data_IF_712550413985
#
_entry.id   IF_712550413985
#
_cell.length_a   1.000
_cell.length_b   1.000
_cell.length_c   1.000
_cell.angle_alpha   90.00
_cell.angle_beta   90.00
_cell.angle_gamma   90.00
#
_symmetry.space_group_name_H-M   'P 1'
#
loop_
_entity.id
_entity.type
_entity.pdbx_description
1 polymer ?
#
# COMPACT_ATOMS: atom_id res chain seq x y z
N UNK A 1 -6.83 5.34 -2.83
CA UNK A 1 -7.18 6.83 -2.41
C UNK A 1 -6.21 7.75 -3.51
N UNK A 2 -4.91 7.01 -3.93
CA UNK A 2 -4.81 7.90 -5.03
C UNK A 2 -3.43 6.74 -6.00
N UNK A 3 -3.73 5.56 -6.46
CA UNK A 3 -2.99 4.74 -7.54
C UNK A 3 -2.27 5.66 -8.27
N UNK A 4 -1.11 5.82 -9.05
CA UNK A 4 -0.23 5.98 -10.02
C UNK A 4 0.12 8.06 -9.49
N UNK A 5 -0.52 8.67 -8.16
CA UNK A 5 0.16 9.70 -7.49
C UNK A 5 0.67 9.50 -6.43
N UNK A 6 1.64 10.10 -5.79
CA UNK A 6 2.98 10.04 -4.83
C UNK A 6 1.90 11.11 -4.00
N UNK A 7 2.46 10.77 -2.60
CA UNK A 7 2.44 11.54 -0.80
C UNK A 7 1.74 12.87 -1.60
N UNK A 8 0.55 13.74 -0.57
CA UNK A 8 0.75 14.95 -0.67
C UNK A 8 0.84 15.23 0.87
N UNK A 9 1.26 16.39 1.03
CA UNK A 9 1.70 17.06 2.15
C UNK A 9 1.26 18.44 2.31
N UNK A 10 0.44 19.16 2.64
CA UNK A 10 -0.35 20.79 1.92
C UNK A 10 0.63 21.37 3.28
N UNK A 11 1.35 22.42 2.60
CA UNK A 11 2.07 23.38 3.26
C UNK A 11 1.91 23.85 4.60
N UNK A 12 0.61 24.51 5.26
CA UNK A 12 0.18 24.43 6.00
C UNK A 12 -0.01 23.73 7.01
N UNK A 13 0.67 22.32 6.78
CA UNK A 13 0.53 21.20 7.87
C UNK A 13 2.12 21.36 7.88
N UNK A 14 2.61 21.55 6.54
CA UNK A 14 4.69 21.55 7.24
C UNK A 14 5.14 22.30 7.94
N UNK A 15 4.86 21.82 9.35
CA UNK A 15 5.50 22.79 10.67
C UNK A 15 6.88 23.00 10.62
N UNK A 16 7.82 23.61 11.84
CA UNK A 16 9.14 23.11 11.94
C UNK A 16 9.46 22.02 11.73
N UNK A 17 9.10 21.17 12.84
CA UNK A 17 9.49 19.42 13.03
C UNK A 17 9.05 19.11 12.52
N UNK A 18 8.36 18.94 11.42
CA UNK A 18 8.08 18.50 9.81
C UNK A 18 9.14 18.71 9.09
N UNK A 19 8.97 19.99 8.88
CA UNK A 19 10.09 20.32 8.06
C UNK A 19 11.33 19.53 8.22
N UNK A 20 11.85 19.70 9.73
CA UNK A 20 13.49 19.46 9.92
C UNK A 20 13.46 17.87 9.72
N UNK A 21 12.11 17.18 10.08
CA UNK A 21 12.22 15.40 9.92
C UNK A 21 12.47 15.46 8.50
N UNK A 22 12.29 15.69 7.57
CA UNK A 22 11.35 15.37 5.90
C UNK A 22 12.58 16.47 5.29
N UNK A 23 13.55 17.13 6.27
CA UNK A 23 14.77 18.01 4.75
C UNK A 23 14.05 18.47 4.14
N UNK A 24 12.30 19.16 4.36
CA UNK A 24 11.86 20.66 3.35
C UNK A 24 11.48 21.35 3.76
N UNK A 25 11.39 22.83 3.26
CA UNK A 25 10.93 24.01 3.49
C UNK A 25 9.44 23.92 4.79
N UNK A 26 9.80 24.77 5.58
CA UNK A 26 8.23 24.91 6.69
C UNK A 26 7.50 25.69 5.48
N UNK A 27 5.93 24.97 5.26
CA UNK A 27 5.28 25.93 4.65
C UNK A 27 5.14 25.65 3.38
N UNK A 28 5.93 24.73 2.67
CA UNK A 28 5.73 24.40 1.75
C UNK A 28 5.28 23.27 1.61
N UNK A 29 4.29 23.19 0.33
CA UNK A 29 3.81 21.32 -0.08
C UNK A 29 4.36 20.60 -0.36
N UNK A 30 4.71 19.62 0.01
CA UNK A 30 5.41 18.08 0.39
C UNK A 30 4.35 17.37 -1.25
N UNK A 31 5.04 17.30 -2.45
CA UNK A 31 4.55 16.60 -3.60
C UNK A 31 5.06 15.45 -4.06
N UNK A 32 4.78 14.09 -3.54
CA UNK A 32 6.69 12.94 -3.50
C UNK A 32 5.96 12.89 -4.98
N UNK A 33 7.21 12.46 -5.80
CA UNK A 33 6.80 11.84 -7.58
C UNK A 33 6.18 10.54 -7.25
N UNK A 34 5.38 10.21 -8.10
CA UNK A 34 4.91 9.24 -8.49
C UNK A 34 5.41 7.68 -8.71
N UNK A 35 6.82 7.60 -9.17
CA UNK A 35 7.46 6.73 -9.11
C UNK A 35 8.48 6.70 -8.13
N UNK A 36 9.11 5.48 -8.05
CA UNK A 36 10.57 5.18 -7.00
C UNK A 36 11.72 5.31 -7.68
N UNK A 37 12.55 5.89 -7.59
CA UNK A 37 14.04 6.32 -8.57
C UNK A 37 14.83 5.18 -8.18
N UNK A 38 14.41 4.47 -7.46
CA UNK A 38 15.72 3.08 -7.19
C UNK A 38 15.14 1.66 -8.54
N UNK A 39 13.98 1.33 -8.59
CA UNK A 39 13.67 0.44 -9.59
C UNK A 39 12.78 1.59 -10.56
N UNK A 40 13.13 0.68 -11.90
CA UNK A 40 12.06 0.44 -13.02
C UNK A 40 11.48 -0.84 -13.87
N UNK A 41 11.86 -2.05 -13.00
CA UNK A 41 11.38 -2.77 -13.20
C UNK A 41 11.43 -3.57 -12.05
N UNK A 42 10.90 -4.72 -12.92
CA UNK A 42 10.10 -6.46 -11.73
C UNK A 42 11.61 -6.82 -11.39
N UNK A 43 13.03 -7.27 -12.00
CA UNK A 43 14.39 -7.58 -11.47
C UNK A 43 14.74 -6.31 -10.47
N UNK A 44 14.92 -4.75 -10.81
CA UNK A 44 15.62 -4.39 -10.17
C UNK A 44 14.58 -4.13 -8.58
N UNK A 45 13.10 -4.50 -8.73
CA UNK A 45 12.20 -4.15 -7.76
C UNK A 45 12.77 -5.22 -6.40
N UNK A 46 13.19 -6.21 -7.25
CA UNK A 46 13.22 -7.83 -6.34
C UNK A 46 15.37 -7.29 -5.69
N UNK A 47 16.01 -7.04 -6.43
CA UNK A 47 17.20 -6.75 -6.09
C UNK A 47 17.10 -5.63 -5.14
N UNK A 48 16.13 -4.69 -5.15
CA UNK A 48 16.21 -3.41 -3.89
C UNK A 48 15.42 -4.03 -2.50
N UNK A 49 14.50 -5.04 -2.56
CA UNK A 49 14.02 -5.76 -1.75
C UNK A 49 14.64 -6.69 -1.04
N UNK A 50 15.57 -7.28 -1.93
CA UNK A 50 16.83 -8.22 -1.11
C UNK A 50 17.87 -7.44 -0.44
N UNK A 51 18.19 -6.14 -0.79
CA UNK A 51 19.14 -5.38 -0.31
C UNK A 51 18.77 -4.66 0.91
N UNK A 52 17.61 -4.27 1.07
CA UNK A 52 16.79 -3.75 2.34
C UNK A 52 16.97 -4.67 3.25
N UNK A 53 16.01 -6.76 2.75
CA UNK A 53 16.21 -7.21 4.19
C UNK A 53 17.72 -7.38 4.32
N UNK A 54 18.62 -7.66 3.67
CA UNK A 54 20.23 -8.13 3.84
C UNK A 54 20.68 -6.58 4.55
N UNK A 55 20.15 -5.95 4.61
CA UNK A 55 20.79 -4.16 5.51
C UNK A 55 19.83 -4.17 6.78
N UNK A 56 18.84 -4.23 7.05
CA UNK A 56 17.65 -4.16 8.09
C UNK A 56 17.75 -5.48 8.92
N UNK A 57 17.56 -7.33 8.83
CA UNK A 57 17.48 -8.13 8.81
C UNK A 57 15.86 -8.21 9.50
N UNK A 58 14.95 -7.49 8.81
CA UNK A 58 13.93 -7.43 8.59
C UNK A 58 12.91 -7.84 7.58
N UNK A 59 12.08 -8.67 7.83
CA UNK A 59 10.84 -8.85 6.19
C UNK A 59 10.69 -7.43 5.82
N UNK A 60 11.02 -7.52 4.20
CA UNK A 60 10.03 -6.03 3.26
C UNK A 60 9.27 -6.83 2.43
N UNK A 61 8.21 -6.37 2.51
CA UNK A 61 7.07 -6.09 1.24
C UNK A 61 6.78 -5.13 0.36
N UNK A 62 5.75 -5.41 0.01
CA UNK A 62 4.95 -4.57 -1.66
C UNK A 62 4.05 -4.41 -0.64
N UNK A 63 3.41 -3.42 -0.94
CA UNK A 63 2.23 -1.96 -0.49
C UNK A 63 2.06 -1.69 -1.99
N UNK A 64 0.40 -2.73 -2.50
CA UNK A 64 0.13 -2.04 -3.82
C UNK A 64 -1.67 -2.18 -3.80
N UNK A 65 -2.51 -1.03 -3.97
CA UNK A 65 -3.41 -0.50 -4.98
C UNK A 65 -3.74 -1.27 -6.26
N UNK A 66 -4.69 -2.34 -6.32
CA UNK A 66 -4.62 -3.40 -7.47
C UNK A 66 -5.24 -2.49 -9.10
N UNK A 67 -4.12 -2.46 -10.08
CA UNK A 67 -5.08 -2.14 -11.01
C UNK A 67 -4.67 -3.03 -12.23
N UNK A 68 -3.78 -2.84 -12.76
CA UNK A 68 -2.90 -4.46 -14.12
C UNK A 68 -2.28 -5.37 -13.35
N UNK A 69 -2.56 -6.37 -14.08
CA UNK A 69 -2.14 -7.97 -13.68
C UNK A 69 -0.61 -8.16 -13.90
N UNK A 70 -0.38 -7.71 -15.18
CA UNK A 70 0.82 -8.55 -15.69
C UNK A 70 2.16 -8.26 -14.49
N UNK A 71 2.61 -7.39 -14.22
CA UNK A 71 3.12 -6.74 -13.51
C UNK A 71 3.32 -8.01 -12.36
N UNK A 72 2.15 -8.63 -11.62
CA UNK A 72 1.88 -9.70 -10.67
C UNK A 72 2.37 -11.19 -11.27
N UNK A 73 1.87 -11.41 -12.29
CA UNK A 73 2.66 -12.46 -13.48
C UNK A 73 4.10 -12.53 -13.64
N UNK A 74 4.28 -11.24 -13.65
CA UNK A 74 5.98 -11.07 -13.60
C UNK A 74 6.64 -10.95 -12.21
N UNK A 75 5.59 -10.56 -11.38
CA UNK A 75 6.93 -11.09 -10.48
C UNK A 75 6.72 -12.46 -9.70
N UNK A 76 5.63 -13.16 -9.86
CA UNK A 76 5.23 -14.29 -9.51
C UNK A 76 6.47 -15.35 -10.07
N UNK A 77 6.13 -15.55 -11.42
CA UNK A 77 7.38 -15.82 -12.09
C UNK A 77 8.82 -15.66 -11.78
N UNK A 78 9.32 -14.55 -11.72
CA UNK A 78 10.52 -14.36 -11.28
C UNK A 78 10.89 -14.95 -9.98
N UNK A 79 10.13 -14.67 -9.17
CA UNK A 79 10.11 -14.93 -7.59
C UNK A 79 10.19 -16.81 -7.37
N UNK A 80 9.58 -17.50 -8.81
CA UNK A 80 9.16 -18.73 -9.07
C UNK A 80 11.06 -19.65 -9.07
N UNK A 81 11.47 -18.15 -10.48
CA UNK A 81 12.50 -19.02 -10.93
C UNK A 81 13.90 -18.74 -9.80
N UNK A 82 13.79 -17.57 -9.25
CA UNK A 82 15.16 -16.90 -8.72
C UNK A 82 14.96 -17.61 -6.94
N UNK A 83 13.93 -17.98 -6.45
CA UNK A 83 13.72 -18.02 -5.13
C UNK A 83 13.93 -16.80 -4.33
N UNK A 84 13.95 -15.52 -4.68
CA UNK A 84 14.09 -13.90 -4.36
C UNK A 84 12.51 -13.46 -4.34
N UNK A 85 12.53 -12.37 -3.54
CA UNK A 85 11.39 -11.14 -3.33
C UNK A 85 11.11 -11.14 -2.14
N UNK A 86 9.45 -10.03 -2.01
CA UNK A 86 9.24 -9.44 -0.87
C UNK A 86 8.81 -10.95 0.03
N UNK A 87 8.81 -10.77 1.20
CA UNK A 87 8.11 -11.35 2.51
C UNK A 87 6.89 -11.11 2.44
N UNK A 88 6.21 -10.52 2.51
CA UNK A 88 5.00 -9.90 2.06
C UNK A 88 4.24 -9.10 1.41
N UNK A 89 3.10 -9.64 0.72
CA UNK A 89 2.58 -8.18 0.26
C UNK A 89 0.76 -7.98 0.91
N UNK A 90 1.13 -6.48 0.68
CA UNK A 90 -0.34 -6.26 1.29
C UNK A 90 -1.19 -5.36 -0.16
N UNK A 91 -2.23 -5.78 0.32
CA UNK A 91 -3.20 -5.61 -0.98
C UNK A 91 -4.00 -4.46 -0.34
N UNK A 92 -4.04 -3.43 -1.27
CA UNK A 92 -4.93 -2.24 -0.93
C UNK A 92 -6.30 -2.05 -1.47
N UNK A 93 -7.46 -2.25 -1.05
CA UNK A 93 -8.57 -1.82 -1.71
C UNK A 93 -8.71 -0.14 -1.86
N UNK A 94 -9.52 0.03 -3.03
CA UNK A 94 -10.06 1.08 -3.14
C UNK A 94 -10.49 2.27 -2.54
N UNK A 95 -11.63 1.03 -1.13
CA UNK A 95 -12.17 1.77 -0.05
C UNK A 95 -11.15 2.41 0.91
N UNK A 96 -9.60 2.61 0.88
CA UNK A 96 -8.59 3.06 1.56
C UNK A 96 -8.80 4.18 1.97
N UNK A 97 -8.42 4.97 2.83
CA UNK A 97 -8.28 6.39 2.95
C UNK A 97 -7.25 7.45 2.86
N UNK A 98 -7.50 8.44 2.73
CA UNK A 98 -6.12 9.67 2.73
C UNK A 98 -6.67 10.57 3.51
N UNK A 99 -5.36 11.19 3.65
CA UNK A 99 -5.15 12.52 4.39
C UNK A 99 -5.11 13.85 3.60
N UNK A 100 -4.66 13.74 2.25
CA UNK A 100 -5.01 14.61 0.87
C UNK A 100 -4.53 14.04 -0.39
N UNK A 101 -5.71 14.28 -1.50
CA UNK A 101 -5.39 13.47 -2.78
C UNK A 101 -6.43 14.24 -3.62
N UNK A 102 -6.08 14.71 -4.63
CA UNK A 102 -7.38 14.99 -5.80
C UNK A 102 -8.40 13.90 -5.72
N UNK A 103 -9.53 14.76 -5.19
CA UNK A 103 -10.61 14.38 -6.18
C UNK A 103 -10.85 13.21 -6.92
N UNK A 104 -10.41 13.05 -8.06
CA UNK A 104 -10.49 12.41 -9.13
C UNK A 104 -9.65 10.94 -9.09
N UNK A 105 -8.79 11.03 -7.97
CA UNK A 105 -8.52 9.73 -7.68
C UNK A 105 -8.84 8.79 -6.55
N UNK A 106 -9.42 9.79 -5.62
CA UNK A 106 -10.02 9.00 -4.90
C UNK A 106 -11.28 8.20 -4.99
N UNK A 107 -12.49 8.75 -5.79
CA UNK A 107 -13.10 7.65 -5.95
C UNK A 107 -12.77 6.96 -7.36
N UNK A 108 -12.40 6.67 -8.16
CA UNK A 108 -12.24 6.14 -9.24
C UNK A 108 -11.29 5.10 -10.10
N UNK A 109 -10.21 4.71 -9.38
CA UNK A 109 -8.68 4.83 -9.63
C UNK A 109 -8.31 2.96 -9.31
N UNK A 110 -8.80 2.46 -8.04
CA UNK A 110 -8.32 1.18 -7.44
C UNK A 110 -9.85 0.32 -7.74
N UNK A 111 -9.32 -1.10 -7.54
CA UNK A 111 -10.03 -2.59 -7.63
C UNK A 111 -10.80 -2.01 -6.25
N UNK A 112 -12.02 -2.54 -6.08
CA UNK A 112 -12.36 -3.46 -4.54
C UNK A 112 -11.38 -4.34 -3.99
N UNK A 113 -11.75 -4.04 -2.56
CA UNK A 113 -10.14 -4.90 -2.16
C UNK A 113 -10.69 -6.52 -2.22
N UNK A 114 -11.47 -6.79 -2.55
CA UNK A 114 -12.52 -8.27 -2.83
C UNK A 114 -12.04 -8.73 -4.13
N UNK A 115 -12.31 -8.01 -5.19
CA UNK A 115 -11.40 -8.13 -6.12
C UNK A 115 -9.71 -8.07 -6.70
N UNK A 116 -9.42 -6.98 -6.34
CA UNK A 116 -7.87 -7.12 -5.73
C UNK A 116 -6.91 -8.05 -5.63
N UNK A 117 -7.60 -8.42 -4.01
CA UNK A 117 -7.06 -9.84 -3.64
C UNK A 117 -7.24 -11.45 -4.23
N UNK A 118 -8.37 -11.40 -4.75
CA UNK A 118 -8.64 -12.52 -5.50
C UNK A 118 -7.98 -12.31 -6.82
N UNK A 119 -7.46 -11.60 -7.19
CA UNK A 119 -6.87 -11.80 -9.10
C UNK A 119 -5.43 -11.85 -8.33
N UNK A 120 -4.44 -10.97 -7.55
CA UNK A 120 -3.48 -10.98 -7.16
C UNK A 120 -2.88 -12.46 -6.16
N UNK A 121 -3.75 -12.67 -5.70
CA UNK A 121 -3.60 -13.94 -4.42
C UNK A 121 -3.44 -15.32 -5.65
N UNK A 122 -4.53 -15.72 -6.61
CA UNK A 122 -4.78 -16.61 -7.64
C UNK A 122 -3.55 -16.48 -8.38
N UNK A 123 -2.88 -15.56 -8.75
CA UNK A 123 -1.51 -15.62 -9.65
C UNK A 123 -0.63 -16.32 -8.76
N UNK A 124 -0.28 -16.16 -7.56
CA UNK A 124 0.65 -16.82 -6.97
C UNK A 124 0.15 -17.96 -6.02
N UNK A 125 -0.83 -18.67 -6.21
CA UNK A 125 -1.26 -19.64 -6.12
C UNK A 125 -1.55 -20.66 -7.21
N UNK A 126 -1.79 -20.05 -8.22
CA UNK A 126 -1.08 -20.76 -9.53
C UNK A 126 0.30 -21.13 -9.70
N UNK A 127 1.41 -20.09 -9.20
CA UNK A 127 3.01 -20.39 -9.24
C UNK A 127 2.98 -21.15 -7.94
N UNK A 128 2.08 -22.25 -6.76
CA UNK A 128 2.59 -22.35 -5.89
C UNK A 128 3.89 -21.54 -4.56
N UNK A 129 3.34 -20.43 -5.12
CA UNK A 129 4.03 -19.55 -3.96
C UNK A 129 3.01 -18.21 -2.89
N UNK A 130 2.08 -19.04 -3.10
CA UNK A 130 1.13 -18.50 -1.95
C UNK A 130 1.47 -18.77 -0.61
N UNK A 131 1.87 -19.83 -0.17
CA UNK A 131 2.53 -20.58 0.77
C UNK A 131 4.02 -20.07 1.72
N UNK A 132 4.41 -19.03 0.73
CA UNK A 132 5.79 -18.58 0.74
C UNK A 132 5.74 -17.46 1.18
N UNK A 133 5.02 -16.72 1.40
CA UNK A 133 5.10 -15.15 1.86
C UNK A 133 3.57 -14.74 2.55
N UNK A 134 3.53 -13.74 3.82
CA UNK A 134 2.37 -13.31 4.39
C UNK A 134 1.43 -12.32 3.11
N UNK A 135 0.32 -12.45 3.71
CA UNK A 135 -0.68 -11.80 2.99
C UNK A 135 -1.71 -10.69 3.42
N UNK A 136 -1.47 -9.59 3.11
CA UNK A 136 -2.24 -8.54 4.36
C UNK A 136 -3.04 -8.05 3.67
N UNK A 137 -4.76 -7.69 4.18
CA UNK A 137 -5.34 -6.95 3.46
C UNK A 137 -5.87 -5.95 3.73
N UNK A 138 -6.13 -4.84 2.91
CA UNK A 138 -6.56 -3.49 3.56
C UNK A 138 -7.64 -2.81 2.78
N UNK A 139 -8.03 -1.92 3.50
CA UNK A 139 -9.53 -0.89 2.61
C UNK A 139 -10.72 -1.22 3.22
N UNK A 140 -11.06 -0.85 4.68
CA UNK A 140 -11.86 -1.05 5.42
C UNK A 140 -12.21 -2.53 6.17
N UNK A 141 -11.27 -2.95 6.56
CA UNK A 141 -11.57 -3.96 7.03
C UNK A 141 -11.76 -4.12 8.48
N UNK A 142 -11.75 -3.09 9.05
CA UNK A 142 -11.39 -3.13 10.70
C UNK A 142 -12.54 -3.88 11.61
N UNK A 143 -14.00 -3.93 10.68
CA UNK A 143 -15.36 -4.13 11.40
C UNK A 143 -15.31 -6.05 11.12
N UNK A 144 -15.38 -6.47 12.37
CA UNK A 144 -15.45 -8.19 12.56
C UNK A 144 -15.86 -9.18 11.16
N UNK A 145 -17.14 -8.51 10.24
CA UNK A 145 -17.88 -8.74 9.12
C UNK A 145 -17.07 -8.82 7.97
N UNK A 146 -16.18 -7.81 7.94
CA UNK A 146 -15.26 -7.61 6.71
C UNK A 146 -14.12 -8.37 7.05
N UNK A 147 -13.25 -8.66 7.77
CA UNK A 147 -12.34 -9.23 8.72
C UNK A 147 -12.46 -10.66 8.39
N UNK A 148 -13.35 -11.17 8.92
CA UNK A 148 -13.61 -12.97 8.77
C UNK A 148 -13.84 -13.45 6.95
N UNK A 149 -13.94 -11.95 6.38
CA UNK A 149 -14.00 -12.66 4.68
C UNK A 149 -12.84 -12.25 4.26
N UNK A 150 -12.07 -11.31 4.82
CA UNK A 150 -10.58 -10.89 4.22
C UNK A 150 -9.94 -12.33 4.51
N UNK A 151 -9.84 -12.78 5.60
CA UNK A 151 -9.09 -13.96 6.53
C UNK A 151 -10.09 -15.21 5.51
N UNK A 152 -11.01 -15.56 5.37
CA UNK A 152 -11.46 -16.63 4.42
C UNK A 152 -10.75 -16.52 2.93
N UNK A 153 -10.75 -15.68 2.55
CA UNK A 153 -10.28 -15.22 1.10
C UNK A 153 -8.57 -15.81 0.67
N UNK A 154 -7.86 -15.82 2.24
CA UNK A 154 -6.61 -16.03 2.15
C UNK A 154 -5.68 -14.77 3.10
N UNK A 155 -6.24 -14.03 3.35
CA UNK A 155 -5.10 -13.08 4.15
C UNK A 155 -5.14 -13.74 5.66
N UNK A 156 -3.45 -13.39 5.72
CA UNK A 156 -2.64 -14.18 6.94
C UNK A 156 -3.01 -12.56 8.35
N UNK A 157 -2.65 -11.61 7.69
CA UNK A 157 -3.03 -10.04 8.70
C UNK A 157 -4.25 -9.22 7.37
N UNK A 158 -4.76 -8.26 8.42
CA UNK A 158 -5.39 -7.06 8.16
C UNK A 158 -4.69 -5.46 9.00
N UNK A 159 -4.74 -4.63 7.94
CA UNK A 159 -4.18 -3.55 8.61
C UNK A 159 -5.55 -2.52 8.74
N UNK A 160 -5.45 -2.01 9.67
CA UNK A 160 -6.72 -1.44 10.60
C UNK A 160 -6.35 0.15 10.68
N UNK A 161 -6.76 1.18 10.13
CA UNK A 161 -6.32 2.54 10.45
C UNK A 161 -7.94 3.70 10.75
N UNK A 162 -9.07 3.31 9.36
CA UNK A 162 -9.40 4.41 9.72
C UNK A 162 -10.68 4.23 10.80
N UNK A 163 -10.90 2.98 11.15
CA UNK A 163 -12.18 2.57 12.57
C UNK A 163 -10.75 2.83 13.70
N UNK A 164 -9.64 2.81 13.88
CA UNK A 164 -8.89 2.90 14.27
C UNK A 164 -8.54 4.78 15.01
N UNK A 165 -8.92 5.55 13.80
CA UNK A 165 -8.99 7.41 13.69
C UNK A 165 -10.51 7.71 14.17
N UNK A 166 -11.51 6.74 14.36
CA UNK A 166 -12.78 7.12 14.81
C UNK A 166 -12.64 6.49 16.02
N UNK A 167 -12.13 5.35 16.97
CA UNK A 167 -12.10 5.34 18.42
C UNK A 167 -11.47 6.71 18.97
N UNK A 168 -10.38 7.33 18.37
CA UNK A 168 -9.73 8.49 18.86
C UNK A 168 -10.26 10.09 18.44
N UNK A 169 -11.41 9.61 18.12
CA UNK A 169 -12.26 10.99 17.83
C UNK A 169 -12.19 11.71 16.50
N UNK A 170 -12.14 10.82 15.26
CA UNK A 170 -12.29 10.98 14.25
C UNK A 170 -13.91 11.04 13.41
N UNK A 171 -14.85 12.52 13.51
CA UNK A 171 -16.22 12.24 13.43
C UNK A 171 -16.04 12.32 11.81
N UNK A 172 -15.34 11.92 11.07
CA UNK A 172 -15.28 11.65 9.40
C UNK A 172 -15.56 13.66 9.13
N UNK A 173 -15.33 14.81 8.97
CA UNK A 173 -15.78 15.93 8.85
C UNK A 173 -14.64 15.83 7.38
N UNK A 174 -14.10 14.65 6.90
CA UNK A 174 -13.11 14.61 5.45
C UNK A 174 -12.22 16.27 5.23
N UNK A 175 -11.93 16.96 6.22
CA UNK A 175 -11.38 18.21 6.40
C UNK A 175 -9.64 17.99 6.42
N UNK A 176 -9.59 16.49 6.39
CA UNK A 176 -8.39 15.88 7.06
C UNK A 176 -6.82 17.12 5.98
N UNK A 177 -6.77 17.40 5.03
CA UNK A 177 -6.15 18.12 4.29
C UNK A 177 -5.89 19.61 4.85
N UNK A 178 -7.04 20.02 5.48
CA UNK A 178 -7.29 21.46 5.66
C UNK A 178 -6.73 21.90 7.09
N UNK A 179 -5.84 21.44 8.17
CA UNK A 179 -5.21 21.43 9.13
C UNK A 179 -6.06 21.97 10.06
N UNK A 180 -7.71 21.74 10.39
CA UNK A 180 -8.93 21.89 11.40
C UNK A 180 -9.55 20.43 11.48
#
# INVERSE_FOLDING_TARGET
AKPGKGGILPGKKVTQQIASIRGVPVGQDCVSPNAHSEFGTVNELIDFIERLHSASGLPVGIKSAIGEIHFWNELAERMKQTGKGPDFITIDGGEGGTGAAPLAFADHVSLPFKVGFARVYQVFQKEKLSERMAWIGSGKLGFPDRAIVAFAMGCDLINIAREAMMSIGCIQAQRCHTDH
#
